data_IF_394497031884
#
_entry.id   IF_394497031884
#
_cell.length_a   1.000
_cell.length_b   1.000
_cell.length_c   1.000
_cell.angle_alpha   90.00
_cell.angle_beta   90.00
_cell.angle_gamma   90.00
#
_symmetry.space_group_name_H-M   'P 1'
#
loop_
_entity.id
_entity.type
_entity.pdbx_description
1 polymer ?
#
# COMPACT_ATOMS: atom_id res chain seq x y z
N UNK A 1 -58.50 -6.00 27.58
CA UNK A 1 -58.42 -4.85 26.89
C UNK A 1 -57.10 -4.21 26.26
N UNK A 2 -56.76 -4.92 25.02
CA UNK A 2 -55.81 -5.07 24.12
C UNK A 2 -55.78 -3.45 23.35
N UNK A 3 -54.86 -2.56 23.88
CA UNK A 3 -54.29 -1.26 23.47
C UNK A 3 -54.11 -1.31 21.75
N UNK A 4 -54.55 -1.02 20.42
CA UNK A 4 -54.02 -1.16 19.57
C UNK A 4 -52.30 -0.63 19.64
N UNK A 5 -51.67 -0.97 18.37
CA UNK A 5 -50.15 -0.43 18.77
C UNK A 5 -50.21 1.15 17.67
N UNK A 6 -51.29 1.77 17.69
CA UNK A 6 -51.49 2.56 16.38
C UNK A 6 -51.79 3.44 17.85
N UNK A 7 -52.25 3.11 18.93
CA UNK A 7 -53.10 4.62 20.00
C UNK A 7 -51.62 4.72 20.64
N UNK A 8 -50.55 3.63 20.97
CA UNK A 8 -49.27 3.82 22.04
C UNK A 8 -48.40 4.49 20.98
N UNK A 9 -48.20 4.44 19.77
CA UNK A 9 -47.71 5.88 18.81
C UNK A 9 -48.21 7.50 18.57
N UNK A 10 -49.84 7.55 18.76
CA UNK A 10 -49.87 8.33 18.73
C UNK A 10 -49.69 8.88 20.47
N UNK A 11 -49.35 8.50 21.48
CA UNK A 11 -49.44 9.11 22.74
C UNK A 11 -47.91 9.30 22.73
N UNK A 12 -46.74 8.56 22.26
CA UNK A 12 -45.64 8.71 22.35
C UNK A 12 -45.57 10.69 21.52
N UNK A 13 -46.01 10.75 20.27
CA UNK A 13 -45.86 12.39 19.38
C UNK A 13 -46.66 13.37 19.92
N UNK A 14 -47.33 13.42 20.87
CA UNK A 14 -47.80 14.16 21.91
C UNK A 14 -46.96 14.69 22.97
N UNK A 15 -46.14 13.59 23.46
CA UNK A 15 -45.17 13.99 24.16
C UNK A 15 -44.06 14.28 24.01
N UNK A 16 -43.33 14.31 22.87
CA UNK A 16 -42.44 14.96 22.36
C UNK A 16 -42.47 16.05 21.97
N UNK A 17 -43.83 16.70 21.33
CA UNK A 17 -44.51 18.08 21.18
C UNK A 17 -44.78 18.99 22.40
N UNK A 18 -44.79 18.43 23.81
CA UNK A 18 -45.12 19.19 25.05
C UNK A 18 -44.14 19.68 25.46
N UNK A 19 -42.67 18.78 25.39
CA UNK A 19 -41.11 19.60 25.67
C UNK A 19 -40.50 20.72 25.08
N UNK A 20 -40.82 21.05 23.76
CA UNK A 20 -40.11 22.28 23.17
C UNK A 20 -40.74 23.25 23.52
N UNK A 21 -41.71 23.72 24.17
CA UNK A 21 -42.73 25.08 24.60
C UNK A 21 -42.08 25.41 25.67
N UNK A 22 -41.30 25.10 26.39
CA UNK A 22 -40.84 25.66 27.31
C UNK A 22 -39.58 26.13 27.78
N UNK A 23 -39.05 26.77 26.97
CA UNK A 23 -37.83 27.72 26.62
C UNK A 23 -37.61 28.44 26.34
N UNK A 24 -38.55 29.40 26.32
CA UNK A 24 -38.63 30.46 26.18
C UNK A 24 -39.77 32.13 27.43
N UNK A 25 -39.10 32.03 28.39
CA UNK A 25 -39.09 33.74 29.29
C UNK A 25 -38.62 33.79 30.43
N UNK A 26 -37.56 34.60 30.47
CA UNK A 26 -38.08 35.60 31.37
C UNK A 26 -36.73 36.55 31.00
N UNK A 27 -36.94 38.09 31.27
CA UNK A 27 -36.14 39.20 31.21
C UNK A 27 -35.51 39.63 32.29
N UNK A 28 -34.93 40.08 32.51
CA UNK A 28 -34.83 40.75 33.85
C UNK A 28 -33.42 41.01 34.37
N UNK A 29 -32.28 41.90 34.80
CA UNK A 29 -31.78 42.90 35.82
C UNK A 29 -30.28 42.13 36.08
N UNK A 30 -29.28 43.13 35.69
CA UNK A 30 -27.81 43.45 36.31
C UNK A 30 -27.60 43.13 37.89
N UNK A 31 -26.73 42.90 38.11
CA UNK A 31 -25.46 42.82 39.11
C UNK A 31 -23.94 42.69 38.84
N UNK A 32 -22.83 43.09 38.76
CA UNK A 32 -21.86 42.41 38.95
C UNK A 32 -21.37 42.13 39.84
N UNK A 33 -20.49 40.63 40.12
CA UNK A 33 -19.62 40.14 40.91
C UNK A 33 -18.85 39.41 39.98
N UNK A 34 -17.26 39.94 39.59
CA UNK A 34 -15.92 39.25 38.86
C UNK A 34 -15.47 37.75 39.58
N UNK A 35 -15.96 36.96 39.25
CA UNK A 35 -15.11 36.02 39.58
C UNK A 35 -13.89 35.16 38.04
N UNK A 36 -13.49 35.16 38.03
CA UNK A 36 -12.07 34.72 36.75
C UNK A 36 -12.04 33.14 37.43
N UNK A 37 -13.13 32.38 36.41
CA UNK A 37 -12.36 31.19 36.28
C UNK A 37 -12.00 30.60 34.56
N UNK A 38 -10.58 30.53 34.35
CA UNK A 38 -9.76 30.52 33.51
C UNK A 38 -10.28 28.90 33.28
N UNK A 39 -11.22 28.64 32.26
CA UNK A 39 -11.02 27.17 31.57
C UNK A 39 -9.94 27.33 30.35
N UNK A 40 -8.93 27.18 30.47
CA UNK A 40 -8.07 26.68 29.42
C UNK A 40 -8.32 25.55 28.81
N UNK A 41 -9.00 25.43 27.88
CA UNK A 41 -9.16 24.37 26.82
C UNK A 41 -7.46 24.73 26.23
N UNK A 42 -7.05 23.55 26.45
CA UNK A 42 -5.89 23.61 25.83
C UNK A 42 -6.49 22.76 24.69
N UNK A 43 -6.45 23.16 23.23
CA UNK A 43 -6.27 23.24 22.17
C UNK A 43 -4.74 22.94 22.29
N UNK A 44 -4.82 21.26 21.51
CA UNK A 44 -3.65 20.62 21.45
C UNK A 44 -3.57 21.30 19.98
N UNK A 45 -2.87 22.26 19.80
CA UNK A 45 -2.37 22.67 18.38
C UNK A 45 -1.43 21.19 18.20
N UNK A 46 -1.65 20.30 17.55
CA UNK A 46 -0.58 19.40 16.70
C UNK A 46 0.06 20.26 16.07
N UNK A 47 1.53 20.52 16.36
CA UNK A 47 2.65 21.28 15.73
C UNK A 47 2.82 20.16 14.64
N UNK A 48 2.48 21.06 13.15
CA UNK A 48 2.78 20.50 12.44
C UNK A 48 4.61 21.04 12.10
N UNK A 49 5.17 19.89 12.91
CA UNK A 49 6.47 19.76 12.51
C UNK A 49 7.14 19.49 11.15
N UNK A 50 6.89 20.49 9.97
CA UNK A 50 7.85 20.34 9.27
C UNK A 50 8.56 19.49 8.96
N UNK A 51 8.48 18.18 8.81
CA UNK A 51 9.05 17.19 7.71
C UNK A 51 8.66 17.30 6.53
N UNK A 52 9.72 16.51 5.64
CA UNK A 52 8.91 16.28 4.80
C UNK A 52 8.35 14.40 4.27
N UNK A 53 7.15 14.99 5.17
CA UNK A 53 5.88 13.93 5.52
C UNK A 53 4.66 14.03 3.95
N UNK A 54 4.35 13.09 3.46
CA UNK A 54 3.29 12.93 2.58
C UNK A 54 2.38 12.34 3.07
N UNK A 55 1.27 13.22 2.68
CA UNK A 55 -0.20 12.95 3.12
C UNK A 55 -0.89 13.01 2.25
N UNK A 56 -1.81 11.46 1.76
CA UNK A 56 -2.51 11.05 0.92
C UNK A 56 -3.63 10.57 1.10
N UNK A 57 -4.78 11.44 0.83
CA UNK A 57 -6.50 10.87 0.80
C UNK A 57 -6.79 10.33 -0.38
N UNK A 58 -6.98 8.90 -0.21
CA UNK A 58 -7.71 8.19 -1.61
C UNK A 58 -9.28 7.09 -0.73
N UNK A 59 -9.70 7.24 -2.42
CA UNK A 59 -11.09 6.63 -2.38
C UNK A 59 -10.83 5.26 -1.75
N UNK A 60 -10.17 4.31 -2.05
CA UNK A 60 -10.41 3.33 -1.32
C UNK A 60 -8.82 2.50 -0.86
N UNK A 61 -8.77 1.46 0.11
CA UNK A 61 -8.07 0.62 0.57
C UNK A 61 -6.61 -0.10 -0.60
N UNK A 62 -5.70 -0.44 -0.16
CA UNK A 62 -5.08 -1.99 -0.60
C UNK A 62 -5.90 -3.01 -0.33
N UNK A 63 -5.77 -3.91 -1.19
CA UNK A 63 -6.71 -5.03 -1.14
C UNK A 63 -5.29 -6.30 -0.28
N UNK A 64 -4.07 -5.76 -0.68
CA UNK A 64 -3.09 -6.77 -0.20
C UNK A 64 -2.01 -6.09 -0.66
N UNK A 65 -0.79 -5.96 -0.08
CA UNK A 65 0.19 -5.38 -0.15
C UNK A 65 1.26 -6.46 -0.95
N UNK A 66 1.16 -7.51 -1.30
CA UNK A 66 1.66 -8.76 -1.32
C UNK A 66 1.66 -8.99 -3.23
N UNK A 67 2.55 -8.30 -4.06
CA UNK A 67 2.54 -8.00 -5.40
C UNK A 67 2.34 -9.29 -6.11
N UNK A 68 1.85 -10.13 -5.30
CA UNK A 68 1.56 -11.52 -6.57
C UNK A 68 -0.05 -11.68 -5.72
N UNK A 69 -0.52 -10.82 -5.07
CA UNK A 69 -1.60 -11.47 -4.02
C UNK A 69 -2.62 -10.75 -5.01
N UNK A 70 -2.60 -10.17 -5.26
CA UNK A 70 -3.75 -8.84 -5.81
C UNK A 70 -3.41 -8.49 -6.95
N UNK A 71 -5.13 -7.93 -7.88
CA UNK A 71 -4.52 -7.61 -9.27
C UNK A 71 -5.40 -5.69 -9.39
N UNK A 72 -5.19 -5.09 -8.28
CA UNK A 72 -6.12 -4.13 -8.35
C UNK A 72 -5.02 -3.03 -8.54
N UNK A 73 -5.71 -1.60 -8.95
CA UNK A 73 -4.92 0.07 -9.07
C UNK A 73 -4.20 -0.15 -7.22
N UNK A 74 -5.24 0.46 -6.83
CA UNK A 74 -4.43 0.77 -5.30
C UNK A 74 -3.79 0.19 -4.58
N UNK A 75 -3.81 -1.21 -4.60
CA UNK A 75 -2.90 -1.83 -4.09
C UNK A 75 -1.37 -1.80 -5.15
N UNK A 76 -1.67 -1.85 -6.39
CA UNK A 76 -0.54 -1.56 -7.14
C UNK A 76 0.35 -0.21 -6.71
N UNK A 77 -0.76 0.75 -6.76
CA UNK A 77 -0.18 1.89 -6.15
C UNK A 77 0.53 1.95 -5.29
N UNK A 78 0.39 1.39 -4.16
CA UNK A 78 1.46 1.38 -2.74
C UNK A 78 2.43 0.25 -2.81
N UNK A 79 2.12 -0.89 -3.67
CA UNK A 79 3.24 -1.73 -3.26
C UNK A 79 4.22 -0.99 -4.65
N UNK A 80 4.03 -0.57 -5.57
CA UNK A 80 5.53 0.28 -6.82
C UNK A 80 6.00 1.41 -5.39
N UNK A 81 5.74 1.87 -4.65
CA UNK A 81 6.78 2.28 -3.18
C UNK A 81 7.68 1.28 -2.61
N UNK A 82 7.47 -0.08 -2.62
CA UNK A 82 8.08 -0.96 -1.49
C UNK A 82 8.59 -1.90 -2.23
N UNK A 83 7.98 -3.00 -3.67
CA UNK A 83 8.78 -3.19 -4.52
C UNK A 83 9.77 -2.50 -5.83
N UNK A 84 10.79 -3.31 -6.41
CA UNK A 84 11.36 -2.88 -7.62
C UNK A 84 11.19 -3.94 -8.36
N UNK A 85 11.12 -3.98 -9.56
CA UNK A 85 11.23 -4.90 -11.24
C UNK A 85 13.01 -4.96 -11.87
N UNK A 86 13.09 -5.85 -12.61
CA UNK A 86 14.27 -5.96 -13.04
C UNK A 86 14.25 -5.23 -14.43
N UNK A 87 13.52 -5.00 -14.99
CA UNK A 87 12.91 -4.31 -15.87
C UNK A 87 12.27 -2.76 -15.73
N UNK A 88 12.23 -1.28 -15.82
CA UNK A 88 10.98 -0.26 -16.04
C UNK A 88 10.66 0.27 -16.81
N UNK A 89 9.87 1.03 -16.98
CA UNK A 89 9.72 2.11 -17.79
C UNK A 89 10.14 3.56 -17.44
N UNK A 90 11.00 4.03 -18.44
CA UNK A 90 11.19 5.60 -18.11
C UNK A 90 10.33 6.74 -18.19
N UNK A 91 10.20 7.73 -18.21
CA UNK A 91 9.68 9.26 -18.61
C UNK A 91 8.46 8.96 -19.41
N UNK A 92 9.44 8.31 -20.94
CA UNK A 92 9.00 8.43 -21.77
C UNK A 92 7.90 7.31 -22.00
N UNK A 93 7.81 6.48 -21.37
CA UNK A 93 7.26 4.62 -21.15
C UNK A 93 8.45 3.65 -22.10
N UNK A 94 9.58 4.59 -22.28
CA UNK A 94 10.33 3.16 -22.63
C UNK A 94 11.10 2.11 -21.76
N UNK A 95 11.08 1.03 -22.19
CA UNK A 95 11.91 -0.22 -21.12
C UNK A 95 13.45 0.87 -20.82
N UNK A 96 13.57 0.35 -19.25
CA UNK A 96 14.80 1.18 -19.17
C UNK A 96 15.51 0.21 -17.99
N UNK A 97 16.48 -0.18 -17.43
CA UNK A 97 16.94 -0.68 -16.18
C UNK A 97 16.68 -0.38 -14.65
N UNK A 98 16.09 -1.01 -14.47
CA UNK A 98 15.92 -1.52 -12.99
C UNK A 98 16.45 -1.95 -11.98
N UNK A 99 16.31 -3.19 -11.40
CA UNK A 99 17.27 -4.63 -10.73
C UNK A 99 18.29 -5.39 -11.63
N UNK A 100 17.84 -5.01 -12.79
CA UNK A 100 18.62 -5.19 -13.70
C UNK A 100 19.53 -4.32 -14.49
N UNK A 101 20.23 -4.24 -14.25
CA UNK A 101 21.64 -3.05 -15.69
C UNK A 101 21.36 -3.47 -16.87
N UNK A 102 21.15 -4.42 -17.11
CA UNK A 102 21.46 -4.70 -18.78
C UNK A 102 20.67 -6.54 -19.14
N UNK A 103 20.53 -6.56 -20.06
CA UNK A 103 19.35 -7.69 -20.32
C UNK A 103 20.25 -8.15 -21.96
N UNK A 104 20.22 -9.33 -22.55
CA UNK A 104 20.90 -9.48 -23.68
C UNK A 104 19.63 -10.85 -23.90
N UNK A 105 19.05 -11.26 -25.46
CA UNK A 105 18.62 -12.16 -25.51
C UNK A 105 19.70 -13.00 -26.12
N UNK A 106 19.67 -14.57 -25.61
CA UNK A 106 21.07 -15.31 -26.20
C UNK A 106 20.61 -16.37 -26.98
N UNK A 107 19.00 -16.74 -26.95
CA UNK A 107 18.80 -17.27 -28.11
C UNK A 107 17.08 -16.67 -28.43
N UNK A 108 17.09 -17.80 -28.89
CA UNK A 108 15.17 -17.47 -29.33
C UNK A 108 13.90 -17.64 -28.35
N UNK A 109 14.88 -18.75 -27.22
CA UNK A 109 13.70 -18.79 -25.77
C UNK A 109 14.24 -18.30 -24.36
N UNK A 110 15.86 -17.61 -24.83
CA UNK A 110 16.02 -17.23 -23.24
C UNK A 110 16.43 -15.82 -23.34
N UNK A 111 16.61 -14.52 -22.54
CA UNK A 111 16.88 -13.82 -22.22
C UNK A 111 17.13 -13.44 -20.98
N UNK A 112 19.09 -13.11 -21.01
CA UNK A 112 19.85 -13.17 -19.71
C UNK A 112 19.85 -11.58 -19.51
N UNK A 113 19.76 -11.82 -17.89
CA UNK A 113 19.80 -10.61 -17.34
C UNK A 113 21.08 -10.35 -16.27
N UNK A 114 21.80 -8.97 -16.31
CA UNK A 114 22.98 -8.60 -15.26
C UNK A 114 21.80 -8.08 -14.23
N UNK A 115 22.27 -8.66 -13.36
CA UNK A 115 21.45 -7.63 -11.87
C UNK A 115 22.34 -6.45 -11.10
N UNK A 116 22.16 -5.79 -10.38
CA UNK A 116 22.49 -4.67 -10.10
C UNK A 116 23.11 -5.67 -8.60
N UNK A 117 24.39 -4.88 -8.35
CA UNK A 117 25.19 -5.36 -6.88
C UNK A 117 24.92 -4.18 -5.84
N UNK A 118 25.22 -4.94 -5.06
CA UNK A 118 25.13 -3.50 -3.43
C UNK A 118 23.61 -3.42 -3.12
N UNK A 119 22.81 -3.75 -3.88
CA UNK A 119 21.09 -3.57 -3.65
C UNK A 119 20.81 -4.42 -2.44
N UNK A 120 20.45 -3.85 -1.06
CA UNK A 120 19.34 -4.78 0.25
C UNK A 120 17.98 -4.17 -0.35
N UNK A 121 17.72 -5.92 0.29
CA UNK A 121 15.85 -5.52 0.65
C UNK A 121 15.72 -4.28 2.09
N UNK A 122 14.63 -4.10 2.37
CA UNK A 122 14.36 -3.54 3.75
C UNK A 122 14.60 -4.48 4.94
N UNK A 123 14.63 -5.98 5.00
CA UNK A 123 15.00 -6.61 5.52
C UNK A 123 16.69 -6.88 6.10
N UNK A 124 17.40 -6.24 4.97
CA UNK A 124 18.83 -6.33 5.40
C UNK A 124 19.45 -7.52 4.38
N UNK A 125 18.78 -8.39 3.64
CA UNK A 125 19.37 -9.78 2.92
C UNK A 125 19.44 -8.78 1.68
N UNK A 126 20.45 -9.37 0.86
CA UNK A 126 20.66 -9.16 -0.18
C UNK A 126 20.29 -9.25 -1.52
N UNK A 127 20.30 -8.91 -2.41
CA UNK A 127 19.21 -8.99 -3.70
C UNK A 127 20.54 -9.68 -4.71
N UNK A 128 20.13 -11.17 -5.07
CA UNK A 128 20.45 -11.32 -6.13
C UNK A 128 19.79 -12.23 -7.07
N UNK A 129 20.95 -13.28 -7.93
CA UNK A 129 20.07 -14.16 -8.89
C UNK A 129 18.76 -14.99 -8.22
N UNK A 130 19.48 -15.51 -6.94
CA UNK A 130 18.17 -16.36 -6.25
C UNK A 130 17.09 -15.89 -5.68
N UNK A 131 17.33 -14.08 -5.35
CA UNK A 131 15.99 -13.66 -4.68
C UNK A 131 15.33 -13.31 -6.06
N UNK A 132 15.43 -13.11 -7.02
CA UNK A 132 15.07 -13.35 -8.75
C UNK A 132 14.07 -14.16 -8.66
N UNK A 133 14.89 -15.96 -9.19
CA UNK A 133 14.45 -16.94 -8.86
C UNK A 133 13.04 -17.37 -7.86
N UNK A 134 13.17 -17.25 -6.60
CA UNK A 134 12.18 -17.00 -5.54
C UNK A 134 11.35 -16.63 -5.87
N UNK A 135 11.62 -15.13 -6.29
CA UNK A 135 9.93 -14.56 -6.83
C UNK A 135 9.04 -14.78 -8.04
N UNK A 136 10.03 -15.27 -8.84
CA UNK A 136 8.91 -15.68 -10.21
C UNK A 136 8.80 -17.11 -10.12
N UNK A 137 9.19 -18.09 -9.38
CA UNK A 137 8.94 -19.15 -8.63
C UNK A 137 7.79 -18.94 -8.06
N UNK A 138 7.52 -18.24 -7.20
CA UNK A 138 6.76 -18.35 -5.94
C UNK A 138 5.08 -17.79 -7.12
N UNK A 139 5.66 -16.61 -8.01
CA UNK A 139 4.24 -16.40 -8.91
C UNK A 139 3.91 -16.94 -9.46
N UNK A 140 4.32 -18.22 -10.08
CA UNK A 140 4.25 -19.39 -10.93
C UNK A 140 3.87 -20.62 -10.15
N UNK A 141 3.46 -20.47 -8.97
CA UNK A 141 3.41 -21.66 -7.98
C UNK A 141 2.31 -21.62 -7.82
N UNK A 142 1.28 -22.57 -8.08
CA UNK A 142 -0.45 -23.34 -8.32
C UNK A 142 -0.66 -22.66 -6.61
N UNK A 143 0.12 -23.32 -5.64
CA UNK A 143 -0.03 -23.09 -4.05
C UNK A 143 -0.77 -21.26 -3.79
N UNK A 144 0.29 -20.34 -4.58
CA UNK A 144 -0.03 -19.30 -4.03
C UNK A 144 -1.37 -18.49 -4.90
N UNK A 145 -1.63 -19.43 -6.58
CA UNK A 145 -2.66 -18.79 -6.96
C UNK A 145 -2.40 -17.50 -7.40
N UNK A 146 -1.77 -17.19 -7.70
CA UNK A 146 -1.49 -15.53 -8.07
C UNK A 146 -2.10 -14.92 -9.29
N UNK A 147 -3.13 -14.11 -9.14
CA UNK A 147 -4.00 -13.38 -10.23
C UNK A 147 -3.37 -12.62 -11.16
N UNK A 148 -1.84 -12.55 -11.28
CA UNK A 148 -0.97 -12.34 -11.77
C UNK A 148 -0.18 -13.27 -12.44
N UNK A 149 -0.04 -14.40 -12.65
CA UNK A 149 0.49 -15.97 -13.30
C UNK A 149 0.17 -15.56 -14.16
N UNK A 150 -0.81 -15.23 -14.56
CA UNK A 150 -0.32 -15.54 -16.37
C UNK A 150 0.46 -14.03 -17.33
N UNK A 151 0.48 -13.58 -16.84
CA UNK A 151 1.75 -12.67 -17.04
C UNK A 151 3.26 -13.12 -17.36
N UNK A 152 3.48 -14.10 -16.58
CA UNK A 152 4.69 -15.12 -16.99
C UNK A 152 4.84 -16.61 -16.82
N UNK A 153 3.29 -16.78 -17.47
CA UNK A 153 3.31 -18.37 -17.69
C UNK A 153 3.82 -19.03 -18.74
N UNK A 154 4.38 -18.22 -19.65
CA UNK A 154 5.38 -18.83 -20.60
C UNK A 154 6.80 -18.80 -20.21
N UNK A 155 7.33 -18.39 -19.08
CA UNK A 155 8.44 -18.80 -18.37
C UNK A 155 8.79 -19.99 -17.71
N UNK A 156 9.07 -21.10 -18.55
CA UNK A 156 9.68 -22.24 -18.21
C UNK A 156 10.29 -22.93 -16.66
N UNK A 157 11.40 -21.63 -17.06
CA UNK A 157 12.49 -22.04 -15.82
C UNK A 157 12.92 -20.41 -15.87
N UNK A 158 13.40 -20.03 -14.91
CA UNK A 158 14.65 -18.84 -14.78
C UNK A 158 15.70 -19.58 -13.96
N UNK A 159 16.71 -19.41 -14.33
CA UNK A 159 17.90 -20.29 -14.18
C UNK A 159 18.92 -19.41 -13.59
N UNK A 160 19.14 -19.22 -12.11
CA UNK A 160 20.57 -18.83 -11.52
C UNK A 160 21.50 -19.38 -12.12
N UNK A 161 22.75 -17.92 -13.23
CA UNK A 161 23.44 -18.74 -13.94
C UNK A 161 25.08 -18.38 -12.87
N UNK A 162 24.85 -17.35 -12.00
CA UNK A 162 25.80 -16.36 -10.96
C UNK A 162 24.70 -15.80 -10.11
N UNK A 163 25.52 -15.39 -8.81
CA UNK A 163 24.85 -14.59 -7.71
C UNK A 163 24.34 -13.28 -8.69
N UNK A 164 24.82 -12.63 -9.89
CA UNK A 164 24.39 -11.45 -10.42
C UNK A 164 23.74 -12.20 -12.29
N UNK A 165 23.59 -12.96 -12.58
CA UNK A 165 23.06 -13.24 -13.79
C UNK A 165 22.26 -14.43 -13.65
N UNK A 166 20.78 -14.15 -13.95
CA UNK A 166 19.81 -14.68 -14.14
C UNK A 166 19.23 -15.05 -15.65
N UNK A 167 18.86 -16.09 -16.11
CA UNK A 167 18.74 -16.62 -17.45
C UNK A 167 16.92 -16.90 -17.41
N UNK A 168 15.81 -16.38 -18.05
CA UNK A 168 14.75 -16.49 -18.13
C UNK A 168 14.45 -17.58 -19.12
N UNK A 169 14.20 -18.61 -18.99
CA UNK A 169 13.37 -19.90 -20.32
C UNK A 169 12.33 -19.59 -20.63
N UNK A 170 12.10 -19.47 -21.79
CA UNK A 170 10.19 -19.15 -22.03
C UNK A 170 9.87 -20.65 -22.79
N UNK A 171 8.49 -20.83 -23.00
CA UNK A 171 8.10 -22.11 -24.17
C UNK A 171 8.05 -22.00 -25.16
N UNK A 172 8.40 -20.62 -26.18
CA UNK A 172 8.04 -20.11 -27.21
C UNK A 172 8.98 -18.91 -27.35
N UNK A 173 9.42 -18.25 -28.37
CA UNK A 173 9.83 -16.85 -28.24
C UNK A 173 8.93 -15.57 -28.13
N UNK A 174 8.96 -15.28 -27.16
CA UNK A 174 8.27 -14.12 -26.57
C UNK A 174 8.71 -12.90 -26.33
N UNK A 175 8.86 -12.15 -27.09
CA UNK A 175 9.14 -10.60 -27.41
C UNK A 175 8.78 -9.64 -26.50
N UNK A 176 7.30 -9.52 -25.97
CA UNK A 176 7.14 -8.89 -25.01
C UNK A 176 7.40 -8.82 -23.33
N UNK A 177 7.83 -10.29 -23.24
CA UNK A 177 8.78 -10.87 -22.13
C UNK A 177 9.38 -9.48 -21.15
N UNK A 178 9.61 -8.57 -21.68
CA UNK A 178 10.66 -7.37 -21.18
C UNK A 178 9.09 -6.25 -20.86
N UNK A 179 7.81 -6.63 -21.41
CA UNK A 179 7.23 -5.15 -21.24
C UNK A 179 6.58 -5.64 -20.48
N UNK A 180 6.57 -7.30 -19.82
CA UNK A 180 5.96 -7.75 -18.69
C UNK A 180 7.11 -7.91 -17.15
N UNK A 181 7.76 -7.62 -17.74
CA UNK A 181 8.80 -7.70 -16.71
C UNK A 181 8.97 -6.03 -16.06
N UNK A 182 8.15 -5.16 -16.62
CA UNK A 182 7.74 -4.09 -16.08
C UNK A 182 6.73 -3.55 -15.12
N UNK A 183 5.76 -4.65 -15.12
CA UNK A 183 4.37 -4.93 -14.44
C UNK A 183 4.64 -5.02 -13.12
N UNK A 184 4.36 -4.30 -11.70
CA UNK A 184 4.54 -4.45 -10.52
C UNK A 184 4.76 -6.00 -9.77
N UNK A 185 3.73 -6.30 -10.67
CA UNK A 185 3.34 -8.09 -10.25
C UNK A 185 4.84 -9.00 -10.44
N UNK A 186 5.65 -8.86 -11.22
CA UNK A 186 7.22 -8.79 -11.42
C UNK A 186 8.04 -8.01 -10.24
N UNK A 187 7.31 -7.76 -9.14
CA UNK A 187 8.04 -7.07 -8.04
C UNK A 187 8.90 -8.24 -7.41
N UNK A 188 10.10 -7.51 -6.86
CA UNK A 188 11.32 -8.42 -6.29
C UNK A 188 11.16 -8.70 -5.17
N UNK A 189 10.44 -9.65 -4.34
CA UNK A 189 10.80 -10.25 -2.64
C UNK A 189 11.50 -10.63 -1.99
N UNK A 190 11.56 -9.98 -0.96
CA UNK A 190 12.58 -10.54 -0.18
C UNK A 190 12.74 -12.34 0.12
N UNK A 191 14.13 -12.90 -0.04
CA UNK A 191 13.80 -14.70 0.31
C UNK A 191 13.21 -14.82 1.26
N UNK A 192 13.84 -14.23 2.58
CA UNK A 192 13.30 -14.34 3.99
C UNK A 192 11.94 -14.10 4.22
N UNK A 193 10.65 -12.82 3.52
CA UNK A 193 9.72 -12.84 3.65
C UNK A 193 9.22 -13.25 2.52
N UNK A 194 9.51 -14.46 1.77
CA UNK A 194 8.85 -15.54 0.77
C UNK A 194 9.00 -16.98 1.94
N UNK A 195 9.74 -16.98 2.63
CA UNK A 195 10.38 -18.22 3.54
C UNK A 195 9.09 -18.17 4.93
N UNK A 196 8.93 -16.89 5.28
CA UNK A 196 7.81 -16.77 6.08
C UNK A 196 6.53 -16.78 5.79
N UNK A 197 6.73 -16.72 4.98
CA UNK A 197 4.96 -16.61 4.01
C UNK A 197 4.52 -17.95 4.01
N UNK A 198 5.56 -18.61 3.39
CA UNK A 198 5.25 -19.92 3.24
C UNK A 198 5.26 -21.33 4.48
N UNK A 199 6.06 -20.90 4.79
CA UNK A 199 6.26 -21.34 7.03
C UNK A 199 4.96 -21.07 7.85
N UNK A 200 4.15 -19.99 7.17
CA UNK A 200 2.96 -19.82 7.59
C UNK A 200 1.79 -20.54 7.06
N UNK A 201 1.73 -20.66 5.86
CA UNK A 201 1.13 -21.38 5.64
C UNK A 201 0.54 -23.11 6.25
N UNK A 202 -0.77 -22.91 7.27
CA UNK A 202 -1.37 -24.00 8.00
C UNK A 202 -2.91 -23.70 8.02
N UNK A 203 -4.15 -24.77 8.13
CA UNK A 203 -4.90 -25.18 7.67
C UNK A 203 -5.61 -24.01 6.64
N UNK A 204 -6.29 -23.17 7.67
CA UNK A 204 -7.05 -21.86 6.72
C UNK A 204 -6.12 -20.71 6.28
N UNK A 205 -4.85 -20.68 6.61
CA UNK A 205 -3.72 -19.62 6.02
C UNK A 205 -3.41 -19.80 5.01
N UNK A 206 -3.43 -19.29 3.80
CA UNK A 206 -3.25 -19.16 2.38
C UNK A 206 -1.77 -18.50 2.07
N UNK A 207 -0.92 -18.73 1.38
CA UNK A 207 0.12 -17.97 0.90
C UNK A 207 -0.48 -16.64 0.31
N UNK A 208 0.31 -15.81 0.90
CA UNK A 208 0.45 -14.08 0.88
C UNK A 208 -0.45 -13.22 2.02
N UNK A 209 -0.91 -14.60 2.92
CA UNK A 209 -0.98 -13.91 4.35
C UNK A 209 -0.04 -13.14 4.80
N UNK A 210 1.20 -13.58 5.17
CA UNK A 210 2.30 -12.74 5.80
C UNK A 210 2.71 -11.70 4.77
N UNK A 211 3.21 -11.66 3.79
CA UNK A 211 3.39 -10.55 2.66
C UNK A 211 2.27 -9.57 2.73
N UNK A 212 1.36 -10.29 2.31
CA UNK A 212 0.06 -9.44 1.97
C UNK A 212 -0.14 -7.77 3.62
N UNK A 213 0.67 -8.18 4.61
CA UNK A 213 0.59 -7.68 5.93
C UNK A 213 1.69 -6.55 6.37
N UNK A 214 2.67 -6.94 5.71
CA UNK A 214 4.49 -7.22 6.03
C UNK A 214 5.50 -7.21 5.01
N UNK A 215 5.38 -6.34 3.77
CA UNK A 215 5.70 -6.22 2.58
C UNK A 215 7.35 -6.32 2.83
N UNK A 216 8.30 -6.96 2.17
CA UNK A 216 9.59 -6.70 2.63
C UNK A 216 10.09 -6.60 0.77
N UNK A 217 10.86 -5.63 0.17
CA UNK A 217 11.28 -5.23 -1.33
C UNK A 217 12.41 -4.35 -1.10
N UNK A 218 12.94 -4.06 -2.23
CA UNK A 218 13.66 -3.17 -2.12
C UNK A 218 13.60 -1.02 -2.45
N UNK A 219 12.37 -1.35 -2.30
CA UNK A 219 12.09 0.27 -2.77
C UNK A 219 12.35 1.55 -2.10
N UNK A 220 12.13 2.27 -2.53
CA UNK A 220 12.41 3.57 -1.77
C UNK A 220 11.61 4.19 -0.65
N UNK A 221 10.48 3.32 -0.32
CA UNK A 221 9.83 3.29 1.10
C UNK A 221 9.70 1.80 1.55
N UNK A 222 10.02 1.94 2.92
CA UNK A 222 9.67 0.75 3.66
C UNK A 222 8.72 0.84 3.85
N UNK A 223 7.68 -0.36 4.30
CA UNK A 223 6.37 -0.63 5.36
C UNK A 223 6.60 -0.40 7.19
N UNK A 224 5.82 0.64 7.62
CA UNK A 224 5.63 0.96 8.61
C UNK A 224 4.16 0.44 9.70
N UNK A 225 3.47 0.44 9.06
CA UNK A 225 2.14 0.18 9.54
C UNK A 225 0.61 0.55 8.59
N UNK A 226 -0.21 -0.73 8.50
CA UNK A 226 -1.67 -0.37 7.89
C UNK A 226 -2.10 -1.16 8.80
N UNK A 227 -3.82 -0.04 8.74
CA UNK A 227 -4.64 -0.13 9.61
C UNK A 227 -5.98 -0.55 8.62
N UNK A 228 -5.95 -1.37 7.67
CA UNK A 228 -6.74 -1.89 6.74
C UNK A 228 -8.10 -0.95 7.12
N UNK A 229 -8.41 -0.20 6.10
CA UNK A 229 -9.58 0.85 5.95
C UNK A 229 -9.42 1.93 6.42
N UNK A 230 -8.23 2.61 7.17
CA UNK A 230 -8.15 3.82 7.83
C UNK A 230 -6.85 4.09 7.23
N UNK A 231 -5.57 3.87 7.33
CA UNK A 231 -4.42 4.16 6.57
C UNK A 231 -3.40 3.23 6.60
N UNK A 232 -2.66 3.94 5.88
CA UNK A 232 -1.34 2.58 5.22
C UNK A 232 -0.08 3.91 5.76
N UNK A 233 0.90 3.62 6.17
CA UNK A 233 2.59 4.07 6.46
C UNK A 233 3.40 3.53 5.77
N UNK A 234 4.08 4.09 4.92
CA UNK A 234 5.53 3.77 4.63
C UNK A 234 6.79 5.09 5.06
N UNK A 235 7.46 4.53 5.20
CA UNK A 235 9.16 5.42 5.98
C UNK A 235 10.09 5.19 5.32
N UNK A 236 10.67 6.09 4.53
CA UNK A 236 11.64 6.00 4.12
C UNK A 236 13.14 4.81 4.25
N UNK A 237 13.29 4.70 3.19
CA UNK A 237 14.61 3.43 2.87
C UNK A 237 15.80 4.33 2.89
N UNK A 238 16.43 4.63 4.27
CA UNK A 238 17.74 5.20 3.97
C UNK A 238 18.78 4.67 3.70
N UNK A 239 18.68 3.06 3.05
CA UNK A 239 19.74 2.67 2.63
C UNK A 239 19.11 2.23 1.01
N UNK A 240 18.26 3.00 0.46
CA UNK A 240 17.72 2.57 -0.90
C UNK A 240 19.20 2.81 -2.06
N UNK A 241 19.32 1.64 -3.03
CA UNK A 241 20.46 1.79 -3.62
C UNK A 241 20.77 2.72 -5.00
N UNK A 242 19.52 3.56 -5.22
CA UNK A 242 19.65 4.69 -5.86
C UNK A 242 19.15 6.00 -5.52
N UNK A 243 18.61 6.90 -5.77
CA UNK A 243 18.84 8.09 -5.57
C UNK A 243 17.04 8.25 -4.46
N UNK A 244 17.65 8.53 -3.20
CA UNK A 244 17.29 8.25 -2.08
C UNK A 244 15.66 9.56 -1.76
N UNK A 245 14.72 9.47 -1.63
CA UNK A 245 13.07 10.06 -1.24
C UNK A 245 13.64 11.55 -0.31
N UNK A 246 13.56 12.40 -1.11
CA UNK A 246 13.43 13.79 -0.13
C UNK A 246 12.37 13.39 1.21
N UNK A 247 11.72 12.84 0.54
CA UNK A 247 9.84 12.39 2.06
C UNK A 247 10.87 11.59 3.02
N UNK A 248 9.89 11.90 4.13
CA UNK A 248 10.89 10.80 5.46
C UNK A 248 9.52 10.15 5.24
N UNK A 249 8.47 10.28 5.08
CA UNK A 249 7.27 9.30 5.07
C UNK A 249 6.34 8.96 4.21
N UNK A 250 5.33 8.79 3.79
CA UNK A 250 4.20 8.95 3.27
C UNK A 250 3.25 7.71 3.69
N UNK A 251 2.16 8.77 4.32
CA UNK A 251 0.42 8.67 4.87
C UNK A 251 -0.50 8.36 4.09
N UNK A 252 -0.87 7.08 3.56
CA UNK A 252 -2.25 6.91 2.47
C UNK A 252 -3.09 6.56 3.79
N UNK A 253 -3.62 7.87 3.74
CA UNK A 253 -5.49 7.73 4.37
C UNK A 253 -6.80 7.28 3.67
N UNK A 254 -7.09 6.16 4.35
CA UNK A 254 -8.84 5.91 3.61
C UNK A 254 -9.42 6.96 3.71
N UNK A 255 -10.27 7.89 2.95
CA UNK A 255 -11.68 8.83 2.60
C UNK A 255 -12.28 8.51 1.82
N UNK A 256 -13.59 7.89 1.62
CA UNK A 256 -14.37 7.43 1.01
C UNK A 256 -14.84 8.79 0.23
N UNK A 257 -15.46 9.07 1.12
CA UNK A 257 -16.03 10.54 0.99
C UNK A 257 -15.52 11.32 -0.10
N UNK A 258 -15.93 12.06 -1.14
CA UNK A 258 -14.98 13.17 -1.93
C UNK A 258 -15.14 14.26 -1.63
N UNK A 259 -16.52 14.47 -1.11
CA UNK A 259 -16.34 16.06 0.17
C UNK A 259 -15.74 15.86 0.87
N UNK A 260 -15.32 15.23 1.72
CA UNK A 260 -14.66 14.91 2.97
C UNK A 260 -12.73 15.21 2.59
N UNK A 261 -12.67 13.98 1.25
CA UNK A 261 -11.39 14.44 0.99
C UNK A 261 -10.97 15.81 0.36
N UNK A 262 -11.89 16.33 -0.40
CA UNK A 262 -11.91 17.94 -0.42
C UNK A 262 -11.49 19.01 0.49
N UNK A 263 -12.59 18.19 1.78
CA UNK A 263 -11.81 19.44 3.13
C UNK A 263 -10.80 19.02 3.65
N UNK A 264 -10.10 17.96 3.55
CA UNK A 264 -9.33 17.66 4.06
C UNK A 264 -7.75 18.36 3.49
N UNK A 265 -8.30 18.08 2.20
CA UNK A 265 -6.89 19.21 1.24
C UNK A 265 -6.33 20.37 1.74
N UNK A 266 -8.52 21.15 1.98
CA UNK A 266 -8.26 22.65 2.29
C UNK A 266 -8.51 22.79 3.15
N UNK A 267 -7.69 22.37 4.31
CA UNK A 267 -7.21 22.55 5.85
C UNK A 267 -5.96 21.77 5.88
N UNK A 268 -5.37 21.27 5.12
CA UNK A 268 -3.96 20.83 5.15
C UNK A 268 -3.82 19.66 5.53
N UNK A 269 -4.80 18.64 6.00
CA UNK A 269 -4.79 17.48 6.31
C UNK A 269 -4.44 16.47 5.64
N UNK A 270 -4.39 16.76 4.53
CA UNK A 270 -4.20 15.80 3.06
C UNK A 270 -3.51 16.96 2.76
N UNK A 271 -2.09 16.46 1.57
CA UNK A 271 -1.31 17.44 0.35
C UNK A 271 -1.98 16.93 -0.77
N UNK A 272 -2.38 15.37 -1.30
CA UNK A 272 -2.50 14.85 -2.27
C UNK A 272 -4.27 13.61 -2.04
N UNK A 273 -5.02 14.11 -3.05
CA UNK A 273 -6.35 12.93 -3.01
C UNK A 273 -6.40 12.76 -4.52
N UNK A 274 -6.75 11.37 -4.41
CA UNK A 274 -6.97 10.70 -5.34
C UNK A 274 -8.61 10.48 -5.76
#
# INVERSE_FOLDING_TARGET
MSLSKKSLWLMLLTFVLAVVLAACNSDDEATDTESTDTDTSTEETETSTGGNDLIIAELSDAQSLDPHGSNDVQSSNFQNNIYETLVIRDKNGDLAPGLAESWTQVDELTWEFKLRTGVTFHDGETFNAEAVKKSFDRILDPEVASPRAFLYEMVTEVKVIDDTTVQFVTEYPFSPLLAHLTHNGGGIISPKAIDADYAAITGDVKAGSVIGTDPVGTGPFKFDSWTPGSELKLVKNENYWNTPSHLNSVTIKVVPESATRVAEIQSGKAHIIG
#
